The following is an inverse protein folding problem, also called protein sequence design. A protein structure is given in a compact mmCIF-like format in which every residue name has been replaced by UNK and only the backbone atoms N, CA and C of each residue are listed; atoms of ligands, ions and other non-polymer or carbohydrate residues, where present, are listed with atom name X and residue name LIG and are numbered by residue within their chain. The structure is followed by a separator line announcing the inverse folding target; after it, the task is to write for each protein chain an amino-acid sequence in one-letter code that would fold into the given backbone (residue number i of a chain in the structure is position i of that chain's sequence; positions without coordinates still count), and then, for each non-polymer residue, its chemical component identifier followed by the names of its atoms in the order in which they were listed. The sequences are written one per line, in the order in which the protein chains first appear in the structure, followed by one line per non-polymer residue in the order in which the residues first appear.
data_IF_063819801991
#
_entry.id   IF_063819801991
#
_cell.length_a   1.000
_cell.length_b   1.000
_cell.length_c   1.000
_cell.angle_alpha   90.00
_cell.angle_beta   90.00
_cell.angle_gamma   90.00
#
_symmetry.space_group_name_H-M   'P 1'
#
loop_
_entity.id
_entity.type
_entity.pdbx_description
1 polymer ?
#
# COMPACT_ATOMS: atom_id res chain seq x y z
N UNK A 1 -14.38 -3.53 -41.95
CA UNK A 1 -13.30 -3.43 -41.31
C UNK A 1 -14.22 -3.04 -39.66
N UNK A 2 -13.91 -3.50 -38.28
CA UNK A 2 -14.14 -3.14 -37.52
C UNK A 2 -13.19 -2.60 -36.24
N UNK A 3 -12.92 -1.57 -36.31
CA UNK A 3 -11.83 -0.79 -35.27
C UNK A 3 -11.70 -1.49 -33.82
N UNK A 4 -11.46 -2.67 -33.32
CA UNK A 4 -11.06 -3.18 -31.89
C UNK A 4 -10.06 -2.18 -31.20
N UNK A 5 -10.51 -1.72 -29.68
CA UNK A 5 -10.01 -1.14 -28.95
C UNK A 5 -10.30 -0.17 -27.71
N UNK A 6 -10.82 -0.63 -26.78
CA UNK A 6 -11.49 0.34 -25.82
C UNK A 6 -10.58 1.23 -25.42
N UNK A 7 -10.31 2.29 -25.82
CA UNK A 7 -9.18 3.53 -24.79
C UNK A 7 -9.91 3.24 -23.35
N UNK A 8 -9.31 1.74 -23.05
CA UNK A 8 -9.00 2.17 -21.08
C UNK A 8 -8.08 3.11 -20.84
N UNK A 9 -8.91 4.38 -19.77
CA UNK A 9 -7.92 5.16 -19.83
C UNK A 9 -6.11 4.87 -18.59
N UNK A 10 -5.60 5.82 -19.60
CA UNK A 10 -4.55 5.91 -19.08
C UNK A 10 -3.48 6.81 -18.24
N UNK A 11 -4.59 7.09 -17.05
CA UNK A 11 -4.62 7.67 -16.04
C UNK A 11 -4.98 7.30 -14.60
N UNK A 12 -4.53 5.62 -14.67
CA UNK A 12 -5.03 4.92 -13.28
C UNK A 12 -3.57 4.67 -12.41
N UNK A 13 -2.82 5.53 -12.33
CA UNK A 13 -1.42 5.49 -11.37
C UNK A 13 -1.86 5.77 -10.34
N UNK A 14 -1.92 5.29 -9.41
CA UNK A 14 -2.36 5.87 -7.55
C UNK A 14 -1.79 6.75 -7.42
N UNK A 15 -2.31 7.61 -6.90
CA UNK A 15 -1.47 9.39 -6.44
C UNK A 15 -1.23 9.03 -4.75
N UNK A 16 0.44 9.18 -5.27
CA UNK A 16 1.35 8.97 -3.95
C UNK A 16 0.71 9.84 -2.80
N UNK A 17 0.85 10.08 -1.66
CA UNK A 17 0.55 11.18 -0.87
C UNK A 17 2.36 11.38 -0.21
N UNK A 18 2.82 12.35 -1.26
CA UNK A 18 4.32 12.48 -0.71
C UNK A 18 4.17 13.51 0.65
N UNK A 19 3.59 14.09 1.10
CA UNK A 19 3.30 14.22 2.31
C UNK A 19 3.14 12.73 3.36
N UNK A 20 2.51 12.49 3.45
CA UNK A 20 2.99 11.17 4.00
C UNK A 20 3.70 10.55 4.84
N UNK A 21 5.15 10.14 3.09
CA UNK A 21 5.79 9.31 2.64
C UNK A 21 6.79 10.41 4.26
N UNK A 22 6.95 11.57 3.61
CA UNK A 22 8.18 12.21 4.40
C UNK A 22 7.98 12.47 5.74
N UNK A 23 6.69 12.14 6.40
CA UNK A 23 6.34 12.41 7.45
C UNK A 23 6.25 10.87 7.91
N UNK A 24 6.42 9.50 7.45
CA UNK A 24 5.89 8.39 7.85
C UNK A 24 6.83 7.56 7.00
N UNK A 25 8.33 7.86 7.20
CA UNK A 25 8.73 6.97 6.80
C UNK A 25 9.37 5.45 7.45
N UNK A 26 9.57 4.24 6.89
CA UNK A 26 9.47 3.17 7.16
C UNK A 26 10.80 3.53 8.13
N UNK A 27 11.21 2.96 9.23
CA UNK A 27 12.26 3.02 10.05
C UNK A 27 13.55 1.45 9.69
N UNK A 28 14.40 2.14 9.47
CA UNK A 28 15.93 1.24 8.54
C UNK A 28 15.67 -0.35 9.22
N UNK A 29 15.29 -0.68 10.34
CA UNK A 29 15.04 -1.83 10.75
C UNK A 29 13.75 -1.66 12.15
N UNK A 30 12.09 -1.58 11.29
CA UNK A 30 11.16 -2.03 11.71
C UNK A 30 11.06 -3.31 12.43
N UNK A 31 10.54 -3.11 13.59
CA UNK A 31 10.07 -4.74 14.14
C UNK A 31 8.29 -4.82 13.21
N UNK A 32 8.61 -5.98 13.66
CA UNK A 32 6.55 -6.42 12.64
C UNK A 32 5.92 -5.80 13.06
N UNK A 33 5.72 -5.62 14.41
CA UNK A 33 4.56 -4.76 14.63
C UNK A 33 4.70 -3.40 14.13
N UNK A 34 5.41 -2.66 14.14
CA UNK A 34 5.80 -1.35 13.37
C UNK A 34 5.69 -1.15 12.19
N UNK A 35 5.94 -2.60 11.11
CA UNK A 35 5.93 -2.65 10.02
C UNK A 35 4.47 -2.95 9.32
N UNK A 36 3.67 -3.61 10.26
CA UNK A 36 2.15 -4.35 10.02
C UNK A 36 1.62 -2.50 10.18
N UNK A 37 1.79 -2.27 11.80
CA UNK A 37 1.49 -0.52 12.01
C UNK A 37 1.17 0.35 10.88
N UNK A 38 2.46 0.13 10.45
CA UNK A 38 2.76 1.33 9.01
C UNK A 38 2.30 0.91 7.55
N UNK A 39 1.96 -0.19 7.35
CA UNK A 39 1.45 -0.31 6.27
C UNK A 39 -0.02 -0.32 6.29
N UNK A 40 -0.72 -0.37 7.21
CA UNK A 40 -2.19 0.24 7.99
C UNK A 40 -2.56 1.53 7.88
N UNK A 41 -1.48 2.18 8.23
CA UNK A 41 -1.18 3.67 8.29
C UNK A 41 -1.27 4.30 6.61
N UNK A 42 -0.66 3.68 6.37
CA UNK A 42 -0.35 3.97 4.73
C UNK A 42 -1.05 3.54 3.67
N UNK A 43 -2.06 2.57 4.27
CA UNK A 43 -3.46 2.11 3.22
C UNK A 43 -4.47 2.98 3.76
N UNK A 44 -4.32 3.78 4.60
CA UNK A 44 -5.93 4.60 4.92
C UNK A 44 -5.69 6.05 4.37
N UNK A 45 -4.18 6.52 4.54
CA UNK A 45 -3.26 8.10 3.73
C UNK A 45 -2.96 7.93 2.70
N UNK A 46 -2.56 6.95 1.97
CA UNK A 46 -1.99 7.20 0.71
C UNK A 46 -2.57 5.36 -0.35
N UNK A 47 -2.33 4.50 0.03
CA UNK A 47 -2.97 3.46 -0.43
C UNK A 47 -1.54 3.11 -1.93
N UNK A 48 -0.48 3.85 -2.67
CA UNK A 48 -0.28 3.92 -3.60
C UNK A 48 0.66 2.46 -4.23
N UNK A 49 0.37 1.99 -3.00
CA UNK A 49 1.02 0.68 -3.15
C UNK A 49 0.61 -0.67 -2.28
N UNK A 50 0.15 -2.21 -2.49
CA UNK A 50 -0.11 -2.70 -1.68
C UNK A 50 0.04 -3.10 -0.70
N UNK A 51 -0.53 -4.36 -0.04
CA UNK A 51 0.13 -4.49 1.55
C UNK A 51 1.10 -5.51 0.82
N UNK A 52 2.16 -5.79 1.29
CA UNK A 52 2.92 -7.44 0.65
C UNK A 52 2.29 -8.49 1.13
N UNK A 53 2.70 -9.20 0.97
CA UNK A 53 1.89 -10.90 1.54
C UNK A 53 2.78 -11.21 2.77
N UNK A 54 4.04 -11.07 3.19
CA UNK A 54 4.57 -11.33 4.58
C UNK A 54 4.04 -10.40 5.44
N UNK A 55 3.25 -9.55 4.83
CA UNK A 55 2.20 -8.54 5.74
C UNK A 55 1.39 -8.76 6.55
N UNK A 56 0.48 -9.24 5.20
CA UNK A 56 -0.91 -9.82 5.05
C UNK A 56 -0.80 -11.13 5.99
N UNK A 57 0.22 -11.99 6.23
CA UNK A 57 0.41 -13.42 6.96
C UNK A 57 0.47 -12.68 8.32
N UNK A 58 1.16 -11.65 8.45
CA UNK A 58 1.51 -11.30 9.86
C UNK A 58 0.21 -10.77 10.39
N UNK A 59 -0.55 -9.79 9.74
CA UNK A 59 -2.16 -9.35 10.12
C UNK A 59 -2.77 -10.47 10.47
N UNK A 60 -2.88 -11.55 9.77
CA UNK A 60 -3.73 -12.54 10.08
C UNK A 60 -3.28 -12.94 11.30
N UNK A 61 -2.09 -13.35 11.82
CA UNK A 61 -1.65 -13.78 13.16
C UNK A 61 -2.35 -12.60 14.11
N UNK A 62 -1.71 -11.36 13.65
CA UNK A 62 -2.38 -10.30 14.79
C UNK A 62 -3.54 -10.46 15.38
N UNK A 63 -4.77 -10.61 13.99
CA UNK A 63 -5.92 -11.02 14.20
C UNK A 63 -6.53 -11.94 15.04
N UNK A 64 -5.91 -13.20 15.15
CA UNK A 64 -6.32 -14.42 15.94
C UNK A 64 -5.95 -14.15 17.10
N UNK A 65 -5.87 -13.11 17.81
CA UNK A 65 -5.54 -13.21 19.75
C UNK A 65 -6.52 -12.47 19.88
#
# INVERSE_FOLDING_TARGET
MKPRGSTASADQRPRLNADWHRANRMPKNPSTAQRVAWHVAHTQACACRPIPASILAELSRHAAR
#
